data_IF_065874609381
#
_entry.id   IF_065874609381
#
_cell.length_a   1.000
_cell.length_b   1.000
_cell.length_c   1.000
_cell.angle_alpha   90.00
_cell.angle_beta   90.00
_cell.angle_gamma   90.00
#
_symmetry.space_group_name_H-M   'P 1'
#
loop_
_entity.id
_entity.type
_entity.pdbx_description
1 polymer ?
#
# COMPACT_ATOMS: atom_id res chain seq x y z
N UNK A 1 27.77 13.11 -41.07
CA UNK A 1 26.64 13.59 -40.37
C UNK A 1 25.72 11.52 -40.33
N UNK A 2 25.81 10.87 -39.48
CA UNK A 2 25.47 9.59 -39.39
C UNK A 2 24.28 9.28 -38.16
N UNK A 3 23.46 9.27 -38.62
CA UNK A 3 22.17 9.13 -37.92
C UNK A 3 22.14 7.66 -37.07
N UNK A 4 22.10 7.39 -35.33
CA UNK A 4 22.40 6.64 -35.03
C UNK A 4 21.00 6.01 -34.34
N UNK A 5 20.34 4.79 -34.82
CA UNK A 5 19.31 4.17 -34.62
C UNK A 5 19.50 3.13 -33.62
N UNK A 6 18.78 3.93 -32.36
CA UNK A 6 18.37 2.51 -31.38
C UNK A 6 17.32 1.83 -31.82
N UNK A 7 18.32 0.94 -31.74
CA UNK A 7 17.29 -0.70 -32.26
C UNK A 7 16.93 -0.93 -30.54
N UNK A 8 15.64 -0.76 -29.88
CA UNK A 8 15.11 -1.55 -28.54
C UNK A 8 15.14 -3.31 -28.90
N UNK A 9 15.92 -3.57 -28.24
CA UNK A 9 15.63 -5.42 -28.06
C UNK A 9 14.59 -5.54 -27.44
N UNK A 10 13.45 -6.01 -28.28
CA UNK A 10 12.10 -7.46 -27.82
C UNK A 10 12.79 -8.57 -27.63
N UNK A 11 12.78 -8.42 -26.49
CA UNK A 11 12.70 -9.90 -25.83
C UNK A 11 11.28 -10.47 -25.85
N UNK A 12 10.22 -11.24 -27.12
CA UNK A 12 9.01 -11.55 -27.06
C UNK A 12 8.90 -13.25 -26.64
N UNK A 13 8.92 -13.42 -25.55
CA UNK A 13 8.84 -14.68 -25.08
C UNK A 13 7.19 -15.43 -25.10
N UNK A 14 7.00 -15.58 -26.49
CA UNK A 14 5.61 -16.67 -26.45
C UNK A 14 5.82 -17.81 -25.65
N UNK A 15 4.68 -18.03 -25.23
CA UNK A 15 4.30 -19.25 -24.39
C UNK A 15 2.15 -19.38 -24.55
N UNK A 16 2.46 -19.89 -25.48
CA UNK A 16 1.03 -20.56 -25.40
C UNK A 16 0.70 -20.92 -24.38
N UNK A 17 -0.56 -20.96 -24.02
CA UNK A 17 -1.34 -21.95 -23.26
C UNK A 17 -2.18 -20.81 -22.04
N UNK A 18 -4.17 -20.40 -22.50
CA UNK A 18 -4.63 -20.47 -21.64
C UNK A 18 -5.12 -20.15 -20.60
N UNK A 19 -5.12 -18.79 -20.23
CA UNK A 19 -5.66 -18.17 -18.93
C UNK A 19 -5.31 -16.96 -18.55
N UNK A 20 -6.32 -15.61 -18.84
CA UNK A 20 -6.05 -14.31 -18.50
C UNK A 20 -4.62 -13.38 -17.46
N UNK A 21 -3.46 -13.49 -18.10
CA UNK A 21 -2.55 -13.26 -16.88
C UNK A 21 -2.16 -11.55 -18.07
N UNK A 22 -2.59 -10.70 -17.80
CA UNK A 22 -1.96 -9.53 -18.10
C UNK A 22 -0.93 -9.63 -17.37
N UNK A 23 0.15 -9.05 -18.00
CA UNK A 23 1.52 -8.69 -17.50
C UNK A 23 1.31 -7.75 -18.33
N UNK A 24 1.45 -7.01 -16.77
CA UNK A 24 1.91 -5.72 -16.89
C UNK A 24 3.06 -5.28 -17.42
N UNK A 25 3.26 -4.53 -18.63
CA UNK A 25 4.44 -3.98 -19.38
C UNK A 25 5.10 -3.63 -18.42
N UNK A 26 6.47 -4.08 -17.70
CA UNK A 26 7.22 -3.43 -17.18
C UNK A 26 8.21 -2.35 -18.40
N UNK A 27 8.05 -1.18 -18.32
CA UNK A 27 9.14 -0.23 -19.19
C UNK A 27 10.36 -0.69 -18.41
N UNK A 28 11.46 -1.31 -18.61
CA UNK A 28 13.07 -1.98 -17.58
C UNK A 28 13.71 -0.45 -17.62
N UNK A 29 13.92 0.26 -18.81
CA UNK A 29 14.50 1.73 -18.89
C UNK A 29 13.83 2.54 -18.37
N UNK A 30 12.70 3.09 -17.98
CA UNK A 30 11.79 4.15 -17.12
C UNK A 30 12.28 3.37 -15.96
N UNK A 31 11.74 2.05 -15.34
CA UNK A 31 12.10 1.75 -14.18
C UNK A 31 13.30 2.28 -13.62
N UNK A 32 14.59 2.03 -14.67
CA UNK A 32 15.82 2.19 -14.29
C UNK A 32 16.25 3.36 -14.10
N UNK A 33 16.03 4.34 -14.82
CA UNK A 33 15.33 5.71 -14.83
C UNK A 33 15.36 6.51 -13.46
N UNK A 34 14.00 5.97 -13.23
CA UNK A 34 13.00 6.29 -11.72
C UNK A 34 14.20 6.08 -10.60
N UNK A 35 14.72 4.51 -10.58
CA UNK A 35 15.26 4.13 -9.09
C UNK A 35 17.07 5.38 -9.55
N UNK A 36 17.49 5.67 -10.12
CA UNK A 36 18.55 6.34 -10.36
C UNK A 36 18.50 7.76 -9.67
N UNK A 37 17.31 7.94 -10.26
CA UNK A 37 16.67 9.89 -9.87
C UNK A 37 16.18 9.54 -8.22
N UNK A 38 15.27 8.42 -7.73
CA UNK A 38 15.29 8.07 -6.28
C UNK A 38 16.84 8.08 -5.37
N UNK A 39 17.77 7.42 -6.18
CA UNK A 39 19.17 7.34 -5.51
C UNK A 39 20.13 8.49 -4.98
N UNK A 40 20.09 9.35 -6.74
CA UNK A 40 20.68 10.70 -6.87
C UNK A 40 19.87 11.60 -5.32
N UNK A 41 18.67 11.83 -5.76
CA UNK A 41 17.52 12.12 -4.58
C UNK A 41 18.06 12.28 -3.48
N UNK A 42 18.11 10.99 -2.42
CA UNK A 42 18.34 9.99 -1.35
C UNK A 42 19.80 10.57 -0.99
N UNK A 43 20.90 10.29 -1.73
CA UNK A 43 22.12 10.81 -1.81
C UNK A 43 22.11 12.17 -1.70
N UNK A 44 21.91 12.46 -2.01
CA UNK A 44 21.47 14.58 -2.42
C UNK A 44 21.07 15.07 -0.63
N UNK A 45 20.52 14.32 -0.17
CA UNK A 45 19.83 14.86 1.23
C UNK A 45 21.12 14.95 2.44
N UNK A 46 21.31 16.26 2.80
CA UNK A 46 22.29 16.59 3.56
C UNK A 46 22.33 15.60 4.95
N UNK A 47 23.45 14.81 5.83
CA UNK A 47 23.66 14.11 7.12
C UNK A 47 23.16 15.01 8.43
N UNK A 48 23.66 16.62 8.28
CA UNK A 48 22.61 17.40 9.12
C UNK A 48 21.47 17.69 9.03
N UNK A 49 20.64 17.45 8.30
CA UNK A 49 18.82 17.38 8.26
C UNK A 49 18.37 15.98 8.87
N UNK A 50 18.10 16.29 10.01
CA UNK A 50 17.33 15.44 10.96
C UNK A 50 16.07 14.68 10.10
N UNK A 51 16.54 13.58 9.99
CA UNK A 51 15.00 12.90 9.02
C UNK A 51 14.78 13.20 7.98
N UNK A 52 15.70 13.91 6.95
CA UNK A 52 15.93 14.24 5.59
C UNK A 52 15.73 13.17 4.57
N UNK A 53 16.32 12.11 4.84
CA UNK A 53 16.11 11.19 3.80
C UNK A 53 14.96 10.55 4.21
N UNK A 54 14.30 10.01 5.80
CA UNK A 54 13.18 9.49 5.87
C UNK A 54 12.12 10.17 5.20
N UNK A 55 11.96 11.36 5.15
CA UNK A 55 11.07 12.35 4.70
C UNK A 55 11.16 12.35 3.28
N UNK A 56 12.16 12.44 2.79
CA UNK A 56 12.73 12.52 0.85
C UNK A 56 11.63 10.69 0.62
N UNK A 57 12.21 10.10 1.34
CA UNK A 57 11.68 8.56 0.57
C UNK A 57 10.50 8.39 1.08
N UNK A 58 9.58 9.33 2.08
CA UNK A 58 8.04 9.03 2.40
C UNK A 58 7.48 9.76 1.33
N UNK A 59 8.26 10.74 0.53
CA UNK A 59 7.01 11.65 -0.28
C UNK A 59 7.45 11.16 -1.57
N UNK A 60 8.28 10.25 -1.71
CA UNK A 60 8.05 9.19 -3.18
C UNK A 60 6.97 8.63 -3.06
N UNK A 61 6.57 8.70 -4.69
CA UNK A 61 5.27 7.96 -5.02
C UNK A 61 4.01 8.30 -4.73
N UNK A 62 3.16 6.95 -3.84
CA UNK A 62 1.86 7.11 -3.49
C UNK A 62 1.76 6.06 -2.16
N UNK A 63 1.28 6.34 -1.11
CA UNK A 63 1.11 5.09 -0.41
C UNK A 63 -0.07 4.03 -0.81
N UNK A 64 0.37 2.42 -0.17
CA UNK A 64 0.29 1.31 -0.87
C UNK A 64 -0.71 1.29 0.84
N UNK A 65 -2.09 0.68 0.49
CA UNK A 65 -3.04 0.80 1.42
C UNK A 65 -3.82 -0.50 1.44
N UNK A 66 -3.85 -1.58 2.20
CA UNK A 66 -5.09 -2.77 2.03
C UNK A 66 -6.47 -2.24 2.34
N UNK A 67 -6.53 -1.41 3.55
CA UNK A 67 -7.50 -0.26 4.06
C UNK A 67 -7.57 1.32 4.10
N UNK A 68 -8.80 1.16 3.59
CA UNK A 68 -9.21 3.04 3.39
C UNK A 68 -9.57 3.01 4.53
N UNK A 69 -9.47 4.16 5.44
CA UNK A 69 -10.31 4.44 6.68
C UNK A 69 -11.03 5.70 6.59
N UNK A 70 -12.13 5.64 6.74
CA UNK A 70 -12.98 7.04 6.60
C UNK A 70 -13.61 7.55 8.20
N UNK A 71 -13.11 8.55 8.95
CA UNK A 71 -13.28 8.48 10.47
C UNK A 71 -14.89 9.38 10.79
N UNK A 72 -15.27 10.02 9.45
CA UNK A 72 -16.79 10.35 9.32
C UNK A 72 -16.45 11.72 9.15
N UNK A 73 -17.87 12.55 9.16
CA UNK A 73 -17.66 13.71 8.44
C UNK A 73 -17.59 15.20 9.58
N UNK A 74 -17.93 14.57 10.86
CA UNK A 74 -17.88 15.79 11.59
C UNK A 74 -16.38 15.97 12.54
N UNK A 75 -15.53 15.26 12.21
CA UNK A 75 -13.77 15.42 12.67
C UNK A 75 -14.02 15.07 14.09
N UNK A 76 -15.38 15.26 14.58
CA UNK A 76 -15.55 15.03 16.17
C UNK A 76 -14.84 13.53 16.71
N UNK A 77 -15.00 12.65 16.02
CA UNK A 77 -14.33 11.33 16.19
C UNK A 77 -13.16 11.43 16.64
N UNK A 78 -12.73 10.95 17.68
CA UNK A 78 -10.96 11.12 17.96
C UNK A 78 -10.53 10.17 17.29
N UNK A 79 -9.57 10.14 16.23
CA UNK A 79 -9.29 9.13 15.45
C UNK A 79 -8.36 8.02 16.42
N UNK A 80 -9.75 7.11 16.37
CA UNK A 80 -8.64 5.58 16.65
C UNK A 80 -8.12 4.90 15.98
N UNK A 81 -6.75 4.65 16.14
CA UNK A 81 -6.11 3.66 15.14
C UNK A 81 -7.22 2.73 14.92
N UNK A 82 -7.66 2.02 13.65
CA UNK A 82 -8.42 0.79 13.97
C UNK A 82 -7.41 0.04 13.94
N UNK A 83 -7.76 -1.15 14.82
CA UNK A 83 -7.00 -2.05 14.96
C UNK A 83 -6.68 -2.80 13.98
N UNK A 84 -5.79 -2.54 13.22
CA UNK A 84 -5.51 -3.18 11.77
C UNK A 84 -4.68 -4.00 11.96
N UNK A 85 -4.74 -5.33 11.21
CA UNK A 85 -3.70 -6.20 12.02
C UNK A 85 -2.34 -6.08 11.29
N UNK A 86 -1.18 -6.67 12.03
CA UNK A 86 0.47 -6.84 11.47
C UNK A 86 0.03 -6.98 9.43
N UNK A 87 1.18 -6.72 9.09
CA UNK A 87 1.67 -7.11 7.64
C UNK A 87 0.35 -5.95 6.75
N UNK A 88 -0.24 -5.61 7.37
CA UNK A 88 -1.88 -4.81 6.26
C UNK A 88 -1.62 -3.43 6.65
N UNK A 89 -1.43 -2.46 5.41
CA UNK A 89 -1.03 -1.18 5.43
C UNK A 89 -2.58 -0.12 5.66
N UNK A 90 -2.98 0.49 6.36
CA UNK A 90 -3.72 1.45 6.06
C UNK A 90 -3.73 3.04 5.57
N UNK A 91 -4.47 4.09 5.44
CA UNK A 91 -4.66 5.14 5.13
C UNK A 91 -6.32 6.00 5.34
N UNK A 92 -6.02 6.95 5.56
CA UNK A 92 -7.10 7.71 6.52
C UNK A 92 -7.38 8.66 4.99
N UNK A 93 -9.08 8.43 4.54
CA UNK A 93 -9.81 9.42 3.32
C UNK A 93 -10.65 10.77 4.26
N UNK A 94 -10.43 11.86 3.71
CA UNK A 94 -11.82 12.60 4.38
C UNK A 94 -12.20 12.39 3.43
N UNK A 95 -13.68 12.92 3.47
CA UNK A 95 -15.43 13.24 3.15
C UNK A 95 -14.85 13.78 1.33
N UNK A 96 -13.91 15.26 1.00
CA UNK A 96 -13.62 15.02 -0.36
C UNK A 96 -13.15 14.25 -1.01
N UNK A 97 -12.10 13.45 -0.39
CA UNK A 97 -11.45 12.02 -0.90
C UNK A 97 -12.84 11.33 -1.21
N UNK A 98 -13.67 10.63 -0.26
CA UNK A 98 -14.12 10.14 -0.62
C UNK A 98 -15.67 10.34 -1.60
N UNK A 99 -15.81 11.61 -1.68
CA UNK A 99 -16.79 12.18 -2.44
C UNK A 99 -16.49 12.20 -3.82
N UNK A 100 -15.26 13.26 -4.08
CA UNK A 100 -14.81 13.73 -5.18
C UNK A 100 -13.91 12.54 -5.84
N UNK A 101 -13.12 12.09 -5.64
CA UNK A 101 -12.05 11.17 -5.94
C UNK A 101 -11.92 9.96 -5.78
N UNK A 102 -12.42 9.05 -4.76
CA UNK A 102 -12.82 7.89 -4.36
C UNK A 102 -13.58 7.00 -5.85
N UNK A 103 -13.16 5.82 -6.85
CA UNK A 103 -13.98 5.04 -7.78
C UNK A 103 -13.21 3.59 -7.06
N UNK A 104 -13.86 2.85 -7.88
CA UNK A 104 -14.02 1.22 -7.95
C UNK A 104 -13.58 1.47 -9.65
N UNK A 105 -12.17 0.32 -9.25
CA UNK A 105 -11.77 -0.72 -10.23
C UNK A 105 -11.48 -2.07 -10.24
N UNK A 106 -11.64 -2.95 -10.80
CA UNK A 106 -11.76 -4.05 -10.60
C UNK A 106 -12.07 -4.88 -9.50
N UNK A 107 -12.93 -4.26 -8.46
CA UNK A 107 -13.41 -4.84 -7.11
C UNK A 107 -12.15 -4.26 -6.45
N UNK A 108 -11.41 -2.80 -6.55
CA UNK A 108 -10.13 -2.50 -5.66
C UNK A 108 -10.55 -0.79 -5.60
N UNK A 109 -10.52 0.09 -4.20
CA UNK A 109 -10.84 1.33 -4.68
C UNK A 109 -9.19 2.15 -4.95
N UNK A 110 -9.54 3.09 -5.64
CA UNK A 110 -8.48 4.19 -6.34
C UNK A 110 -8.88 5.29 -5.81
N UNK A 111 -7.72 6.24 -5.63
CA UNK A 111 -8.07 7.61 -6.30
C UNK A 111 -7.53 8.48 -7.11
N UNK A 112 -8.07 9.60 -7.67
CA UNK A 112 -7.27 10.26 -8.86
C UNK A 112 -6.12 10.49 -8.32
N UNK A 113 -5.22 10.89 -7.05
CA UNK A 113 -4.05 10.99 -6.77
C UNK A 113 -3.21 9.43 -6.47
N UNK A 114 -4.05 8.17 -7.28
CA UNK A 114 -2.96 6.89 -7.19
C UNK A 114 -3.21 6.20 -6.14
N UNK A 115 -3.67 6.46 -4.72
CA UNK A 115 -3.69 5.89 -3.88
C UNK A 115 -4.79 4.78 -3.64
N UNK A 116 -4.57 3.40 -3.38
CA UNK A 116 -5.37 2.01 -3.68
C UNK A 116 -5.83 1.81 -2.44
N UNK A 117 -6.85 0.55 -2.19
CA UNK A 117 -7.22 0.02 -1.47
C UNK A 117 -8.29 -1.01 -1.81
N UNK A 118 -8.54 -1.99 -0.26
CA UNK A 118 -9.01 -3.14 -0.86
C UNK A 118 -10.41 -3.28 -0.29
N UNK A 119 -10.31 -2.56 0.91
CA UNK A 119 -11.85 -2.36 1.52
C UNK A 119 -12.13 -0.97 2.11
N UNK A 120 -13.37 -0.09 2.43
CA UNK A 120 -13.47 0.78 3.10
C UNK A 120 -13.84 0.52 4.31
N UNK A 121 -13.37 1.75 6.01
CA UNK A 121 -13.51 0.59 7.05
C UNK A 121 -14.32 2.54 8.10
N UNK A 122 -15.17 2.38 8.00
CA UNK A 122 -16.13 3.39 8.90
C UNK A 122 -15.84 3.64 9.89
N UNK A 123 -15.57 4.53 10.34
CA UNK A 123 -15.15 4.63 12.23
C UNK A 123 -16.45 5.50 12.87
N UNK A 124 -17.49 5.70 12.26
CA UNK A 124 -18.18 6.91 12.33
C UNK A 124 -19.60 6.01 12.08
N UNK A 125 -21.12 5.99 12.95
CA UNK A 125 -22.14 5.54 12.68
C UNK A 125 -23.24 6.54 12.15
N UNK A 126 -22.61 8.03 12.64
CA UNK A 126 -22.92 9.35 12.00
C UNK A 126 -23.01 9.67 10.34
N UNK A 127 -23.67 9.76 9.62
CA UNK A 127 -23.32 10.25 8.38
C UNK A 127 -24.36 11.28 7.13
N UNK A 128 -24.26 11.68 6.51
CA UNK A 128 -25.39 12.38 6.15
C UNK A 128 -25.70 11.85 4.81
N UNK A 129 -26.88 11.56 4.29
CA UNK A 129 -27.53 10.86 3.24
C UNK A 129 -26.43 10.73 1.76
N UNK A 130 -25.90 11.85 1.28
CA UNK A 130 -25.47 11.89 0.17
C UNK A 130 -23.96 11.15 0.18
N UNK A 131 -23.48 11.09 1.65
CA UNK A 131 -21.74 10.31 1.86
C UNK A 131 -22.62 8.57 2.15
N UNK A 132 -23.42 8.60 2.69
CA UNK A 132 -24.29 6.98 2.21
C UNK A 132 -24.68 6.63 1.00
N UNK A 133 -25.21 7.28 0.11
CA UNK A 133 -25.09 7.00 -0.82
C UNK A 133 -24.22 6.86 -1.79
N UNK A 134 -22.94 7.51 -1.75
CA UNK A 134 -21.64 7.38 -2.52
C UNK A 134 -20.60 5.59 -1.45
N UNK A 135 -21.16 5.47 -0.31
CA UNK A 135 -20.95 3.90 0.64
C UNK A 135 -21.36 3.16 -0.53
N UNK A 136 -22.87 3.28 -0.66
CA UNK A 136 -23.64 2.32 -1.38
C UNK A 136 -23.33 1.87 -2.92
N UNK A 137 -22.84 3.35 -3.35
CA UNK A 137 -21.92 2.67 -4.93
C UNK A 137 -21.05 1.69 -4.55
N UNK A 138 -20.25 2.61 -3.88
CA UNK A 138 -18.83 1.49 -3.78
C UNK A 138 -19.16 0.30 -3.36
N UNK A 139 -20.00 -0.27 -2.61
CA UNK A 139 -20.53 -1.72 -2.13
C UNK A 139 -21.53 -2.18 -3.05
N UNK A 140 -21.69 -1.45 -3.83
CA UNK A 140 -22.38 -2.12 -5.12
C UNK A 140 -21.67 -2.94 -6.79
N UNK A 141 -20.11 -2.14 -6.66
CA UNK A 141 -19.07 -2.59 -7.14
C UNK A 141 -18.23 -3.84 -6.42
N UNK A 142 -18.69 -4.48 -6.02
CA UNK A 142 -17.92 -5.36 -5.10
C UNK A 142 -16.94 -5.21 -4.34
N UNK A 143 -16.84 -3.80 -3.74
CA UNK A 143 -15.99 -3.32 -2.50
C UNK A 143 -16.63 -3.82 -1.57
N UNK A 144 -15.57 -3.98 0.11
CA UNK A 144 -15.85 -4.34 0.88
C UNK A 144 -15.95 -3.60 1.31
N UNK A 145 -16.74 -3.29 2.40
CA UNK A 145 -17.42 -2.36 3.46
C UNK A 145 -17.00 -3.08 4.84
N UNK A 146 -16.66 -2.21 5.93
CA UNK A 146 -15.92 -2.32 7.14
C UNK A 146 -16.69 -1.43 7.94
N UNK A 147 -16.18 -2.00 9.21
CA UNK A 147 -16.62 -0.94 10.76
C UNK A 147 -18.17 -0.53 11.15
N UNK A 148 -18.24 0.47 11.57
CA UNK A 148 -19.35 1.08 12.24
C UNK A 148 -20.81 1.15 11.10
N UNK A 149 -21.66 0.07 11.34
CA UNK A 149 -22.89 -0.03 10.89
C UNK A 149 -23.36 1.70 11.07
N UNK A 150 -23.73 2.48 9.83
CA UNK A 150 -24.60 4.02 10.20
C UNK A 150 -25.73 3.85 10.73
N UNK A 151 -26.38 4.41 11.81
CA UNK A 151 -27.48 4.32 12.42
C UNK A 151 -28.04 6.11 12.37
N UNK A 152 -27.16 6.92 12.33
CA UNK A 152 -27.62 8.11 12.78
C UNK A 152 -27.57 8.73 11.13
N UNK A 153 -28.64 9.53 11.01
CA UNK A 153 -28.57 10.38 9.91
C UNK A 153 -28.56 11.71 10.19
N UNK A 154 -27.20 12.62 9.27
CA UNK A 154 -26.98 14.05 9.78
C UNK A 154 -28.12 14.67 9.01
N UNK A 155 -28.55 14.44 7.97
CA UNK A 155 -29.61 15.23 7.21
C UNK A 155 -31.33 14.88 8.32
N UNK A 156 -31.71 15.44 8.89
CA UNK A 156 -32.98 15.01 9.72
C UNK A 156 -33.66 14.55 8.43
N UNK A 157 -34.18 15.56 7.77
CA UNK A 157 -35.05 15.37 6.86
C UNK A 157 -35.42 14.30 6.09
N UNK A 158 -34.04 13.44 5.57
CA UNK A 158 -33.50 12.25 5.10
C UNK A 158 -34.16 10.73 5.44
N UNK A 159 -34.15 10.83 6.49
CA UNK A 159 -34.31 9.94 8.23
C UNK A 159 -34.79 8.90 7.22
N UNK A 160 -35.85 8.47 6.77
CA UNK A 160 -36.32 7.20 6.21
C UNK A 160 -35.87 6.62 5.25
N UNK A 161 -35.28 7.62 4.21
CA UNK A 161 -34.55 7.13 2.60
C UNK A 161 -32.99 6.83 3.51
N UNK A 162 -32.32 7.69 4.24
CA UNK A 162 -31.26 7.05 4.84
C UNK A 162 -31.28 5.61 5.23
N UNK A 163 -32.31 5.15 6.35
CA UNK A 163 -32.48 4.07 6.81
C UNK A 163 -32.65 2.70 5.93
N UNK A 164 -33.58 2.95 5.04
CA UNK A 164 -33.68 2.28 3.81
C UNK A 164 -32.17 2.09 2.98
N UNK A 165 -31.20 2.67 2.58
CA UNK A 165 -30.33 2.96 1.60
C UNK A 165 -29.47 2.14 2.80
N UNK A 166 -29.27 2.54 4.07
CA UNK A 166 -28.36 1.72 4.98
C UNK A 166 -28.62 -0.04 5.14
N UNK A 167 -29.76 -0.25 4.81
CA UNK A 167 -30.51 -1.26 4.76
C UNK A 167 -30.03 -2.79 3.74
N UNK A 168 -30.11 -1.64 2.60
CA UNK A 168 -29.55 -2.56 1.14
C UNK A 168 -28.31 -2.23 0.81
N UNK A 169 -27.94 -1.59 1.57
CA UNK A 169 -26.08 -1.83 1.51
C UNK A 169 -25.48 -2.61 1.96
N UNK A 170 -26.10 -2.84 4.19
CA UNK A 170 -25.91 -3.99 4.48
C UNK A 170 -26.44 -5.65 4.19
N UNK A 171 -27.47 -5.59 3.68
CA UNK A 171 -27.69 -6.66 2.54
C UNK A 171 -26.97 -7.24 1.39
N UNK A 172 -26.36 -6.53 0.40
CA UNK A 172 -25.36 -6.73 -0.17
C UNK A 172 -24.71 -7.73 0.01
N UNK A 173 -23.92 -8.05 1.15
CA UNK A 173 -23.31 -9.28 1.64
C UNK A 173 -21.93 -8.41 1.65
N UNK A 174 -21.32 -7.42 1.22
CA UNK A 174 -20.48 -6.50 0.62
C UNK A 174 -20.00 -6.41 1.82
N UNK A 175 -20.50 -5.40 2.75
CA UNK A 175 -20.87 -4.89 3.59
C UNK A 175 -21.14 -5.25 5.24
N UNK A 176 -19.69 -5.36 6.42
CA UNK A 176 -19.77 -6.09 7.02
C UNK A 176 -19.63 -5.12 8.44
N UNK A 177 -20.66 -5.38 9.18
CA UNK A 177 -20.52 -4.73 10.68
C UNK A 177 -20.34 -5.62 11.78
N UNK A 178 -19.77 -5.28 12.77
CA UNK A 178 -19.24 -6.57 13.66
C UNK A 178 -18.40 -6.98 13.53
N UNK A 179 -17.65 -6.87 12.49
CA UNK A 179 -16.07 -8.48 11.71
C UNK A 179 -15.02 -7.55 12.68
N UNK A 180 -14.23 -8.00 12.65
CA UNK A 180 -12.90 -7.11 12.36
C UNK A 180 -12.48 -7.38 11.26
N UNK A 181 -11.57 -6.29 10.76
CA UNK A 181 -10.91 -5.82 9.75
C UNK A 181 -10.03 -7.32 9.11
N UNK A 182 -9.11 -7.60 9.94
CA UNK A 182 -8.30 -9.23 9.82
C UNK A 182 -9.70 -10.25 8.79
N UNK A 183 -10.78 -10.41 9.15
CA UNK A 183 -11.69 -11.15 9.00
C UNK A 183 -12.54 -10.64 7.61
N UNK A 184 -12.78 -9.81 7.37
CA UNK A 184 -12.79 -9.26 6.23
C UNK A 184 -11.76 -8.89 4.91
N UNK A 185 -10.60 -8.55 5.29
CA UNK A 185 -9.30 -9.00 4.43
C UNK A 185 -9.58 -10.64 4.05
N UNK A 186 -9.83 -11.47 5.22
CA UNK A 186 -9.49 -12.59 4.92
C UNK A 186 -10.61 -12.74 3.91
N UNK A 187 -11.64 -12.84 4.04
CA UNK A 187 -13.32 -12.52 2.95
C UNK A 187 -12.89 -12.65 1.72
N UNK A 188 -12.31 -11.11 1.54
CA UNK A 188 -11.70 -10.42 0.21
C UNK A 188 -10.59 -11.04 -0.23
N UNK A 189 -10.00 -12.30 0.35
CA UNK A 189 -8.88 -12.78 -0.33
C UNK A 189 -7.39 -11.99 -0.17
N UNK A 190 -7.79 -11.16 0.40
CA UNK A 190 -6.41 -10.20 0.54
C UNK A 190 -5.09 -10.83 1.42
N UNK A 191 -4.46 -10.81 0.95
CA UNK A 191 -3.17 -11.48 1.80
C UNK A 191 -2.27 -10.27 2.33
N UNK A 192 -1.58 -10.24 3.74
CA UNK A 192 -0.66 -9.49 4.53
C UNK A 192 0.56 -9.12 2.80
N UNK A 193 0.34 -7.74 3.12
CA UNK A 193 1.38 -7.14 2.41
C UNK A 193 3.02 -7.04 3.06
N UNK A 194 2.92 -7.74 4.52
CA UNK A 194 4.00 -7.93 5.11
C UNK A 194 3.92 -8.67 5.80
N UNK A 195 4.68 -10.16 5.64
CA UNK A 195 4.58 -11.33 6.74
C UNK A 195 5.90 -11.32 7.70
N UNK A 196 6.11 -11.58 8.87
CA UNK A 196 7.13 -11.92 9.72
C UNK A 196 6.59 -12.32 10.70
N UNK A 197 7.19 -13.56 11.75
CA UNK A 197 7.51 -13.61 13.00
C UNK A 197 7.74 -12.74 14.40
N UNK A 198 7.81 -12.03 13.67
CA UNK A 198 8.86 -10.98 14.86
C UNK A 198 7.01 -10.09 14.68
N UNK A 199 7.07 -9.61 16.22
CA UNK A 199 6.05 -9.23 17.09
C UNK A 199 5.83 -7.73 17.29
N UNK A 200 7.08 -7.12 17.23
CA UNK A 200 7.07 -5.36 17.63
C UNK A 200 8.09 -4.75 16.25
N UNK A 201 7.33 -4.61 14.94
CA UNK A 201 7.60 -4.46 13.70
C UNK A 201 6.67 -3.58 13.41
N UNK A 202 6.83 -2.16 12.83
CA UNK A 202 6.43 -1.72 12.18
C UNK A 202 6.54 -1.31 10.47
N UNK A 203 5.52 -1.26 9.87
CA UNK A 203 6.31 -0.49 8.43
C UNK A 203 5.21 0.16 7.86
N UNK A 204 5.91 0.81 6.64
CA UNK A 204 4.71 1.57 5.68
C UNK A 204 5.42 1.42 4.62
N UNK A 205 4.00 1.92 3.39
CA UNK A 205 5.07 1.11 1.96
C UNK A 205 4.60 2.09 1.10
N UNK A 206 5.28 2.68 0.05
CA UNK A 206 5.15 3.31 -1.11
C UNK A 206 5.53 3.10 -2.28
N UNK A 207 5.07 3.70 -3.29
CA UNK A 207 5.14 2.96 -4.48
C UNK A 207 5.37 3.94 -5.62
N UNK A 208 6.32 4.13 -6.51
CA UNK A 208 6.54 5.31 -7.50
C UNK A 208 6.91 4.12 -8.20
N UNK A 209 6.12 4.30 -9.35
CA UNK A 209 5.84 3.53 -10.85
C UNK A 209 5.95 2.22 -10.03
N UNK A 210 7.07 0.97 -10.80
CA UNK A 210 7.11 -0.14 -10.77
C UNK A 210 7.92 -0.10 -9.57
N UNK A 211 8.29 0.65 -8.79
CA UNK A 211 10.00 0.52 -7.57
C UNK A 211 8.30 0.64 -5.97
N UNK A 212 8.71 -0.37 -5.38
CA UNK A 212 8.03 -0.26 -4.15
C UNK A 212 9.02 -0.37 -3.12
N UNK A 213 8.78 0.66 -1.90
CA UNK A 213 9.66 1.32 -1.06
C UNK A 213 9.05 0.83 0.53
N UNK A 214 9.22 0.22 1.45
CA UNK A 214 8.86 -0.53 2.24
C UNK A 214 9.91 0.60 3.87
N UNK A 215 9.46 1.63 4.34
CA UNK A 215 9.96 1.87 5.73
C UNK A 215 9.68 0.39 6.29
N UNK A 216 10.87 0.03 7.33
CA UNK A 216 10.90 -0.93 8.69
C UNK A 216 11.13 -0.85 9.74
N UNK A 217 10.47 -0.50 10.48
CA UNK A 217 11.09 0.30 12.09
C UNK A 217 10.98 -0.79 13.34
N UNK A 218 11.68 -1.41 13.80
CA UNK A 218 11.75 -1.56 14.95
C UNK A 218 11.62 -1.63 16.18
N UNK A 219 10.33 -1.23 16.48
CA UNK A 219 10.06 -1.21 18.10
C UNK A 219 10.35 -1.94 19.55
N UNK A 220 10.34 -3.12 18.88
CA UNK A 220 10.82 -4.24 19.68
C UNK A 220 12.20 -3.44 20.87
N UNK A 221 12.13 -4.37 21.81
CA UNK A 221 13.54 -4.17 22.59
C UNK A 221 14.94 -5.36 22.21
N UNK A 222 14.41 -5.97 21.22
CA UNK A 222 15.80 -7.37 20.75
C UNK A 222 16.37 -6.81 19.74
N UNK A 223 17.62 -7.15 19.55
CA UNK A 223 18.31 -7.22 18.31
C UNK A 223 18.14 -8.36 18.04
N UNK A 224 18.23 -8.61 16.57
CA UNK A 224 18.35 -9.91 15.94
C UNK A 224 17.77 -10.07 14.32
N UNK A 225 17.99 -11.21 13.70
CA UNK A 225 17.27 -11.70 12.36
C UNK A 225 16.61 -11.26 12.04
N UNK A 226 15.89 -10.93 11.13
CA UNK A 226 14.34 -10.95 11.10
C UNK A 226 14.56 -11.61 9.91
N UNK A 227 13.28 -12.06 9.42
CA UNK A 227 12.69 -13.01 8.28
C UNK A 227 11.50 -12.09 7.75
N UNK A 228 11.23 -11.49 6.76
CA UNK A 228 10.05 -10.73 6.05
C UNK A 228 10.08 -11.41 5.00
N UNK A 229 8.84 -11.45 4.68
CA UNK A 229 7.81 -12.22 3.65
C UNK A 229 7.34 -10.19 2.82
N UNK A 230 7.26 -10.18 1.76
CA UNK A 230 6.77 -8.87 1.11
C UNK A 230 6.02 -9.07 0.01
N UNK A 231 4.84 -8.79 -0.12
CA UNK A 231 4.07 -9.03 -1.47
C UNK A 231 4.50 -8.24 -2.59
N UNK A 232 5.56 -8.32 -3.01
CA UNK A 232 6.75 -8.11 -4.20
C UNK A 232 7.11 -9.13 -4.79
N UNK A 233 6.22 -8.73 -6.38
CA UNK A 233 7.07 -10.16 -6.91
C UNK A 233 7.93 -9.70 -8.01
N UNK A 234 9.16 -10.36 -8.49
CA UNK A 234 10.44 -10.26 -9.03
C UNK A 234 10.96 -9.22 -9.06
N UNK A 235 10.81 -8.66 -8.12
CA UNK A 235 11.70 -7.59 -7.70
C UNK A 235 12.86 -7.69 -7.06
N UNK A 236 14.45 -6.89 -7.06
CA UNK A 236 14.94 -7.01 -5.83
C UNK A 236 15.58 -6.34 -5.07
N UNK A 237 15.14 -6.27 -3.84
CA UNK A 237 15.91 -5.60 -2.66
C UNK A 237 16.60 -4.53 -2.72
N UNK A 238 17.33 -3.89 -2.34
CA UNK A 238 18.27 -3.08 -1.58
C UNK A 238 18.04 -2.75 -0.58
N UNK A 239 19.02 -2.44 0.80
CA UNK A 239 18.81 -2.13 1.91
C UNK A 239 18.89 -0.46 1.80
N UNK A 240 18.79 0.08 2.07
CA UNK A 240 18.74 1.84 2.63
C UNK A 240 18.47 2.57 3.36
N UNK A 241 20.21 2.76 4.34
CA UNK A 241 20.27 3.30 5.51
C UNK A 241 20.15 4.79 5.95
N UNK A 242 18.73 5.60 6.04
CA UNK A 242 18.31 7.06 6.17
C UNK A 242 19.61 7.70 6.89
N UNK A 243 20.16 7.31 7.94
CA UNK A 243 21.09 8.12 8.71
C UNK A 243 22.44 8.39 8.21
N UNK A 244 22.51 6.78 7.46
CA UNK A 244 24.31 7.04 7.12
C UNK A 244 24.47 7.02 5.74
N UNK A 245 22.78 7.15 5.13
CA UNK A 245 22.97 7.35 3.20
C UNK A 245 23.56 5.94 2.69
N UNK A 246 23.68 5.19 3.69
CA UNK A 246 23.89 3.93 2.81
C UNK A 246 23.34 3.09 2.61
N UNK A 247 23.73 2.61 0.88
CA UNK A 247 22.65 1.48 0.20
C UNK A 247 23.56 0.37 0.28
N UNK A 248 23.20 -0.77 0.43
CA UNK A 248 23.63 -2.48 0.92
C UNK A 248 22.18 -3.14 0.11
N UNK A 249 23.32 -4.51 -0.51
CA UNK A 249 23.02 -5.73 -0.80
C UNK A 249 21.99 -6.06 0.58
N UNK A 250 21.26 -6.69 0.43
CA UNK A 250 20.53 -7.59 1.29
C UNK A 250 20.29 -9.30 1.24
N UNK A 251 20.27 -9.83 2.29
CA UNK A 251 19.91 -11.29 1.60
C UNK A 251 18.19 -11.48 1.21
N UNK A 252 18.01 -12.01 0.35
CA UNK A 252 16.82 -12.44 -0.13
C UNK A 252 16.74 -13.10 -0.95
N UNK A 253 15.58 -14.09 -1.21
CA UNK A 253 15.49 -15.33 -2.21
C UNK A 253 13.54 -14.63 -2.93
N UNK A 254 14.13 -14.61 -3.96
CA UNK A 254 12.51 -14.87 -4.93
C UNK A 254 11.35 -15.61 -5.06
N UNK A 255 10.22 -15.66 -4.70
CA UNK A 255 9.21 -16.65 -5.00
C UNK A 255 8.37 -16.03 -5.97
N UNK A 256 7.67 -17.35 -6.41
CA UNK A 256 6.71 -16.93 -7.23
C UNK A 256 5.14 -15.40 -7.23
N UNK A 257 5.01 -15.71 -6.09
CA UNK A 257 3.99 -14.26 -5.88
C UNK A 257 5.07 -13.46 -4.61
N UNK A 258 6.10 -13.67 -3.97
CA UNK A 258 6.51 -12.68 -3.08
C UNK A 258 8.06 -12.80 -2.79
N UNK A 259 8.38 -11.65 -2.30
CA UNK A 259 9.89 -11.94 -1.83
C UNK A 259 10.30 -12.22 -0.50
N UNK A 260 11.09 -12.90 -0.31
CA UNK A 260 11.61 -12.78 1.64
C UNK A 260 12.98 -12.40 1.34
N UNK A 261 12.82 -11.56 2.45
CA UNK A 261 14.26 -11.14 2.71
C UNK A 261 14.65 -11.09 4.19
N UNK A 262 15.71 -11.08 4.59
CA UNK A 262 16.48 -11.26 5.86
C UNK A 262 16.89 -10.21 6.15
N UNK A 263 16.61 -9.29 7.71
CA UNK A 263 17.09 -8.49 7.72
C UNK A 263 17.76 -8.53 9.17
N UNK A 264 19.33 -7.69 9.59
CA UNK A 264 19.35 -7.76 10.75
C UNK A 264 19.12 -5.88 11.04
N UNK A 265 18.23 -6.21 12.64
CA UNK A 265 17.86 -4.98 12.87
C UNK A 265 18.17 -4.95 14.51
N UNK A 266 17.90 -3.44 15.23
CA UNK A 266 18.37 -3.32 16.38
C UNK A 266 17.20 -2.69 17.07
N UNK A 267 17.26 -2.34 17.81
CA UNK A 267 16.14 -1.75 18.78
C UNK A 267 16.27 -0.04 18.42
N UNK A 268 14.91 0.09 17.98
CA UNK A 268 15.38 2.21 17.20
C UNK A 268 15.50 1.68 15.96
N UNK A 269 15.72 0.73 15.26
CA UNK A 269 16.21 0.77 14.01
C UNK A 269 14.93 1.07 13.10
N UNK A 270 15.20 2.24 12.02
CA UNK A 270 14.50 2.90 10.99
C UNK A 270 15.47 2.36 9.68
N UNK A 271 14.89 1.42 8.70
CA UNK A 271 15.63 1.05 7.76
C UNK A 271 14.50 0.86 6.37
N UNK A 272 15.29 1.40 5.30
CA UNK A 272 14.31 0.74 3.70
C UNK A 272 14.41 -0.20 3.49
N UNK A 273 13.45 -0.95 2.61
CA UNK A 273 13.63 -1.57 1.27
C UNK A 273 13.31 -1.17 0.37
N UNK A 274 14.29 -1.07 -0.51
CA UNK A 274 13.77 -0.40 -2.25
C UNK A 274 14.11 -1.49 -3.07
N UNK A 275 12.46 -1.62 -3.51
CA UNK A 275 12.24 -3.41 -4.30
C UNK A 275 12.31 -2.76 -5.91
N UNK A 276 13.18 -2.82 -6.98
CA UNK A 276 13.22 -2.18 -8.32
C UNK A 276 13.97 -3.34 -9.61
N UNK A 277 14.35 -2.92 -10.14
CA UNK A 277 15.06 -3.62 -11.62
C UNK A 277 16.32 -2.73 -10.90
N UNK A 278 17.43 -3.21 -10.71
CA UNK A 278 18.64 -2.88 -10.64
C UNK A 278 19.46 -3.26 -11.81
N UNK A 279 20.66 -2.19 -12.51
CA UNK A 279 21.40 -2.92 -13.76
C UNK A 279 22.20 -4.22 -12.91
N UNK A 280 23.11 -4.81 -13.89
CA UNK A 280 23.56 -5.84 -13.69
C UNK A 280 24.97 -5.68 -12.41
N UNK A 281 25.58 -4.85 -12.61
CA UNK A 281 26.31 -4.12 -11.76
C UNK A 281 26.25 -4.41 -10.62
N UNK A 282 24.94 -3.77 -9.87
CA UNK A 282 24.59 -4.39 -8.37
C UNK A 282 23.95 -5.65 -8.07
N UNK A 283 24.34 -6.99 -8.69
CA UNK A 283 24.05 -7.73 -8.34
C UNK A 283 25.00 -8.66 -7.76
N UNK A 284 25.46 -8.01 -6.45
CA UNK A 284 26.43 -8.08 -5.74
C UNK A 284 25.90 -9.50 -5.08
N UNK A 285 26.27 -10.67 -5.51
CA UNK A 285 26.64 -12.10 -4.91
C UNK A 285 26.91 -12.32 -3.90
N UNK A 286 25.57 -12.18 -2.68
CA UNK A 286 26.06 -12.50 -1.40
C UNK A 286 26.28 -13.80 -1.29
N UNK A 287 27.17 -14.43 -0.84
CA UNK A 287 28.01 -15.53 -0.47
C UNK A 287 27.04 -16.45 0.71
#
# INVERSE_FOLDING_TARGET
MMKRVLTGIFVLLAAAGCGRNRFDYIDIAASEKALSALEEGFQAVPDTVADGRVRYLLEQGVPVADVLVYPGETGDVLFKDPAVPFGYACETIGTGVLMDSLHVKAGRLYTDGGLNGRMLYLQDGRMSLPVLNKVAELAGQEVFIGGVKPSVCLDHADEPVFQRTVEKVWLSGNAMSGRTIKSILKAAGVKPDVKTKADSLYFQHRRLGDIDIYRICNLGQSAGQVKLRFRVRGRQPLQWNPDTGEITPVSYKLKKRSTKVTLQTVPGDDTFLVFGSFAEKKKLKVK
#
